data_IF_084379189971
#
_entry.id   IF_084379189971
#
_cell.length_a   1.000
_cell.length_b   1.000
_cell.length_c   1.000
_cell.angle_alpha   90.00
_cell.angle_beta   90.00
_cell.angle_gamma   90.00
#
_symmetry.space_group_name_H-M   'P 1'
#
loop_
_entity.id
_entity.type
_entity.pdbx_description
1 polymer ?
#
# COMPACT_ATOMS: atom_id res chain seq x y z
N UNK A 1 17.74 -18.21 8.20
CA UNK A 1 16.46 -17.29 8.51
C UNK A 1 16.90 -15.45 7.93
N UNK A 2 16.34 -15.15 6.55
CA UNK A 2 17.76 -14.10 5.98
C UNK A 2 16.35 -12.45 6.53
N UNK A 3 17.74 -11.95 6.84
CA UNK A 3 16.95 -10.80 8.20
C UNK A 3 16.80 -9.09 7.21
N UNK A 4 15.43 -9.93 6.43
CA UNK A 4 14.69 -9.06 6.12
C UNK A 4 13.84 -7.95 7.73
N UNK A 5 14.59 -7.16 7.68
CA UNK A 5 14.14 -6.64 8.80
C UNK A 5 12.43 -6.52 8.96
N UNK A 6 11.83 -6.62 10.28
CA UNK A 6 10.57 -5.99 9.78
C UNK A 6 10.04 -4.53 9.02
N UNK A 7 11.02 -4.02 9.17
CA UNK A 7 10.70 -2.52 8.62
C UNK A 7 10.93 -2.69 7.43
N UNK A 8 12.25 -3.25 6.89
CA UNK A 8 12.04 -3.40 4.87
C UNK A 8 10.98 -3.98 4.44
N UNK A 9 10.14 -5.28 5.29
CA UNK A 9 8.58 -6.00 4.91
C UNK A 9 7.44 -4.66 4.64
N UNK A 10 7.65 -3.97 5.92
CA UNK A 10 6.39 -3.02 5.88
C UNK A 10 6.55 -2.11 4.76
N UNK A 11 7.86 -1.16 4.40
CA UNK A 11 8.19 -0.41 3.36
C UNK A 11 8.18 -1.06 2.09
N UNK A 12 8.37 -2.17 1.72
CA UNK A 12 8.17 -2.68 0.86
C UNK A 12 6.48 -3.17 0.17
N UNK A 13 5.49 -3.57 1.24
CA UNK A 13 4.09 -3.73 1.21
C UNK A 13 3.22 -1.80 1.42
N UNK A 14 4.21 -0.71 2.08
CA UNK A 14 3.41 0.09 1.42
C UNK A 14 4.26 0.49 0.27
N UNK A 15 5.27 0.07 -0.60
CA UNK A 15 5.21 0.87 -2.22
C UNK A 15 4.15 -0.18 -2.79
N UNK A 16 4.07 -1.16 -2.55
CA UNK A 16 3.24 -1.76 -3.42
C UNK A 16 2.18 -1.56 -3.71
N UNK A 17 1.20 -0.77 -2.30
CA UNK A 17 0.16 -0.49 -1.65
C UNK A 17 -0.06 1.29 -2.83
N UNK A 18 1.03 1.82 -2.53
CA UNK A 18 1.22 3.17 -3.40
C UNK A 18 0.73 3.37 -4.88
N UNK A 19 1.59 2.17 -5.33
CA UNK A 19 2.02 1.43 -6.52
C UNK A 19 -0.01 1.86 -7.22
N UNK A 20 -0.67 0.48 -6.28
CA UNK A 20 -1.55 0.33 -7.29
C UNK A 20 -2.97 1.51 -6.64
N UNK A 21 -2.55 2.05 -5.31
CA UNK A 21 -3.08 3.04 -5.00
C UNK A 21 -3.20 4.56 -6.20
N UNK A 22 -1.94 4.67 -6.55
CA UNK A 22 -1.52 5.35 -8.08
C UNK A 22 -2.41 5.11 -8.96
N UNK A 23 -2.71 3.88 -9.45
CA UNK A 23 -2.95 3.36 -10.70
C UNK A 23 -4.79 3.82 -10.68
N UNK A 24 -5.09 3.50 -9.53
CA UNK A 24 -6.60 3.57 -9.32
C UNK A 24 -7.39 5.20 -9.27
N UNK A 25 -6.68 6.04 -8.78
CA UNK A 25 -6.58 7.54 -8.22
C UNK A 25 -6.44 8.30 -9.31
N UNK A 26 -5.15 8.15 -9.94
CA UNK A 26 -4.89 9.00 -11.04
C UNK A 26 -6.15 9.06 -12.38
N UNK A 27 -6.10 7.95 -12.20
CA UNK A 27 -7.95 7.62 -13.52
C UNK A 27 -9.04 8.52 -13.50
N UNK A 28 -9.12 8.66 -11.61
CA UNK A 28 -10.25 9.75 -10.73
C UNK A 28 -9.35 11.20 -10.61
N UNK A 29 -8.66 11.75 -11.29
CA UNK A 29 -8.01 12.43 -10.79
C UNK A 29 -7.25 13.11 -9.12
N UNK A 30 -7.12 11.87 -8.67
CA UNK A 30 -7.10 12.28 -6.92
C UNK A 30 -5.72 11.57 -6.91
N UNK A 31 -4.97 11.81 -5.56
CA UNK A 31 -3.74 11.56 -5.41
C UNK A 31 -4.18 11.26 -3.95
N UNK A 32 -3.06 9.66 -3.14
CA UNK A 32 -3.13 9.23 -2.29
C UNK A 32 -3.85 10.36 -1.23
N UNK A 33 -3.62 11.35 -0.43
CA UNK A 33 -3.67 12.44 0.36
C UNK A 33 -5.11 12.66 0.22
N UNK A 34 -5.88 13.00 -1.03
CA UNK A 34 -7.15 13.07 -1.30
C UNK A 34 -8.10 12.11 -0.75
N UNK A 35 -7.77 10.45 -0.71
CA UNK A 35 -8.48 9.25 -0.21
C UNK A 35 -8.17 9.38 1.45
N UNK A 36 -6.76 9.57 1.50
CA UNK A 36 -6.78 9.38 2.81
C UNK A 36 -7.48 10.49 3.59
N UNK A 37 -7.35 11.55 3.56
CA UNK A 37 -8.26 12.66 4.10
C UNK A 37 -9.93 12.28 4.01
N UNK A 38 -10.60 11.62 3.00
CA UNK A 38 -11.62 11.40 3.06
C UNK A 38 -11.88 10.21 3.87
N UNK A 39 -11.02 8.98 3.86
CA UNK A 39 -11.25 7.81 4.76
C UNK A 39 -11.45 8.08 6.34
N UNK A 40 -10.31 9.23 6.48
CA UNK A 40 -10.26 9.48 7.96
C UNK A 40 -11.32 10.44 8.13
N UNK A 41 -12.27 11.40 7.31
CA UNK A 41 -13.11 12.10 7.74
C UNK A 41 -14.84 11.27 7.55
N UNK A 42 -14.32 10.07 7.09
CA UNK A 42 -15.43 8.92 6.89
C UNK A 42 -15.75 8.03 8.27
N UNK A 43 -14.49 8.45 9.29
CA UNK A 43 -14.29 7.92 10.40
C UNK A 43 -14.50 8.44 11.76
N UNK A 44 -13.76 9.48 11.53
CA UNK A 44 -13.92 10.65 12.63
C UNK A 44 -15.11 10.82 13.01
N UNK A 45 -14.84 11.55 14.33
CA UNK A 45 -16.44 12.44 14.71
C UNK A 45 -16.05 13.54 15.05
N UNK A 46 -17.16 14.09 15.53
CA UNK A 46 -17.65 15.58 15.25
C UNK A 46 -16.47 16.65 16.21
N UNK A 47 -15.43 16.23 17.05
CA UNK A 47 -14.49 16.83 17.85
C UNK A 47 -13.10 16.14 16.69
N UNK A 48 -13.40 15.86 16.07
CA UNK A 48 -11.67 15.43 15.34
C UNK A 48 -11.92 15.84 13.70
N UNK A 49 -13.10 16.61 12.79
CA UNK A 49 -13.54 16.63 11.85
C UNK A 49 -12.96 17.85 11.19
N UNK A 50 -11.81 18.36 11.83
CA UNK A 50 -11.37 20.03 11.61
C UNK A 50 -10.26 19.73 10.66
N UNK A 51 -9.10 21.04 9.99
CA UNK A 51 -8.34 20.50 9.64
C UNK A 51 -7.13 20.44 10.08
N UNK A 52 -7.36 20.78 11.28
CA UNK A 52 -6.09 20.74 12.69
C UNK A 52 -6.06 19.47 12.70
N UNK A 53 -6.74 18.43 13.19
CA UNK A 53 -7.26 17.21 13.41
C UNK A 53 -6.58 16.48 12.06
N UNK A 54 -6.86 16.77 10.72
CA UNK A 54 -6.69 15.92 9.55
C UNK A 54 -5.32 15.73 9.51
N UNK A 55 -4.55 17.38 9.59
CA UNK A 55 -3.16 17.90 9.83
C UNK A 55 -2.11 16.34 10.87
N UNK A 56 -2.76 16.64 12.04
CA UNK A 56 -2.43 15.65 13.26
C UNK A 56 -2.03 13.98 12.68
N UNK A 57 -3.48 13.69 12.37
CA UNK A 57 -3.90 12.31 11.78
C UNK A 57 -2.85 11.89 10.69
N UNK A 58 -2.75 12.86 9.95
CA UNK A 58 -1.66 12.57 8.65
C UNK A 58 -0.54 12.62 8.83
N UNK A 59 -0.10 13.64 9.37
CA UNK A 59 1.39 14.24 10.21
C UNK A 59 1.36 14.90 8.67
N UNK A 60 0.61 15.47 8.17
CA UNK A 60 1.15 16.53 6.99
C UNK A 60 1.47 17.49 7.30
N UNK A 61 1.69 18.67 6.59
CA UNK A 61 1.53 20.33 6.95
C UNK A 61 0.75 20.67 6.59
N UNK A 62 0.20 21.77 7.27
CA UNK A 62 -0.81 22.93 7.14
C UNK A 62 -1.07 23.69 6.01
N UNK A 63 -0.07 23.58 4.85
CA UNK A 63 -0.22 23.94 3.81
C UNK A 63 -0.49 22.60 2.37
N UNK A 64 -0.07 21.18 2.92
CA UNK A 64 -0.39 20.19 2.27
C UNK A 64 -2.23 20.13 2.58
N UNK A 65 -2.52 20.27 3.78
CA UNK A 65 -4.01 19.95 4.29
C UNK A 65 -4.78 20.79 3.53
N UNK A 66 -4.67 22.18 3.68
CA UNK A 66 -5.66 23.23 2.88
C UNK A 66 -5.54 22.81 1.48
N UNK A 67 -4.38 22.70 0.48
CA UNK A 67 -4.62 22.22 -1.02
C UNK A 67 -5.39 20.90 -0.84
N UNK A 68 -5.39 20.12 -0.12
CA UNK A 68 -5.64 18.53 0.06
C UNK A 68 -7.54 19.17 -0.35
N UNK A 69 -7.88 20.29 1.39
CA UNK A 69 -9.05 20.06 1.69
C UNK A 69 -9.93 20.97 0.55
N UNK A 70 -9.41 21.98 -0.52
CA UNK A 70 -9.51 22.39 -1.46
C UNK A 70 -9.98 21.71 -2.90
N UNK A 71 -9.07 20.60 -3.16
CA UNK A 71 -9.55 19.54 -3.96
C UNK A 71 -10.17 19.08 -3.69
N UNK A 72 -11.05 18.59 -2.85
CA UNK A 72 -11.39 17.90 -2.32
C UNK A 72 -13.46 18.61 -2.29
N UNK A 73 -13.09 19.82 -1.58
CA UNK A 73 -14.27 20.93 -1.68
C UNK A 73 -14.44 21.16 -2.83
N UNK A 74 -13.65 21.39 -4.12
CA UNK A 74 -14.51 21.35 -5.82
C UNK A 74 -14.81 20.71 -6.39
N UNK A 75 -14.44 19.51 -5.77
CA UNK A 75 -14.78 18.10 -6.43
C UNK A 75 -15.60 17.95 -6.26
N UNK A 76 -16.73 18.02 -4.90
CA UNK A 76 -17.82 18.04 -4.07
C UNK A 76 -17.92 16.89 -3.79
N UNK A 77 -16.64 16.37 -2.53
CA UNK A 77 -16.48 15.32 -2.28
C UNK A 77 -16.93 15.38 -0.14
N UNK A 78 -16.53 17.16 -0.19
CA UNK A 78 -16.49 17.43 1.29
C UNK A 78 -17.06 18.78 0.97
N UNK A 79 -17.64 18.81 2.56
CA UNK A 79 -17.74 20.40 2.51
C UNK A 79 -17.36 21.10 3.94
N UNK A 80 -17.02 22.45 4.00
CA UNK A 80 -17.01 23.04 5.34
C UNK A 80 -17.65 24.09 5.64
N UNK A 81 -18.08 23.85 6.81
CA UNK A 81 -19.62 24.06 7.70
C UNK A 81 -18.35 24.95 9.13
N UNK A 82 -18.60 26.34 9.57
CA UNK A 82 -18.26 27.09 10.57
C UNK A 82 -19.03 26.17 11.58
N UNK A 83 -18.83 26.03 12.47
CA UNK A 83 -19.42 25.90 13.95
C UNK A 83 -20.37 26.92 14.18
N UNK A 84 -21.45 26.80 14.74
CA UNK A 84 -22.58 27.43 14.77
C UNK A 84 -22.27 28.37 16.49
N UNK A 85 -21.37 27.99 16.80
CA UNK A 85 -21.33 28.57 18.48
C UNK A 85 -19.70 29.01 18.47
N UNK A 86 -18.80 28.62 18.22
CA UNK A 86 -17.39 29.38 17.85
C UNK A 86 -16.91 29.63 16.30
N UNK A 87 -16.89 30.86 15.93
CA UNK A 87 -16.80 30.94 14.41
C UNK A 87 -15.34 30.73 13.97
N UNK A 88 -14.75 30.59 15.26
CA UNK A 88 -13.38 29.91 14.98
C UNK A 88 -12.98 28.85 14.21
N UNK A 89 -14.09 27.84 14.62
CA UNK A 89 -13.89 26.38 14.41
C UNK A 89 -14.61 26.07 13.05
N UNK A 90 -13.92 26.03 11.90
CA UNK A 90 -14.31 25.05 11.37
C UNK A 90 -14.13 23.43 10.83
N UNK A 91 -15.74 23.12 10.67
CA UNK A 91 -15.79 21.46 10.78
C UNK A 91 -15.80 20.91 9.31
N UNK A 92 -15.12 19.79 8.88
CA UNK A 92 -15.39 19.34 7.87
C UNK A 92 -16.07 17.88 7.42
N UNK A 93 -16.76 18.32 6.34
CA UNK A 93 -17.96 16.71 6.41
C UNK A 93 -17.91 16.00 5.14
N UNK A 94 -18.09 14.78 4.99
CA UNK A 94 -17.75 14.08 3.86
C UNK A 94 -19.42 13.88 3.40
N UNK A 95 -19.49 14.27 1.85
CA UNK A 95 -20.57 14.43 1.21
C UNK A 95 -21.18 13.31 0.84
N UNK A 96 -22.29 12.59 0.14
CA UNK A 96 -22.54 11.33 -0.13
C UNK A 96 -21.75 10.99 -1.26
N UNK A 97 -21.47 11.80 -2.36
CA UNK A 97 -20.06 11.78 -3.26
C UNK A 97 -19.05 11.31 -2.75
N UNK A 98 -18.34 11.71 -1.76
CA UNK A 98 -17.03 11.40 -1.31
C UNK A 98 -17.24 10.38 -0.54
N UNK A 99 -18.52 9.22 0.23
CA UNK A 99 -18.87 8.11 0.51
C UNK A 99 -18.48 7.29 -0.14
N UNK A 100 -19.74 7.40 -1.44
CA UNK A 100 -19.66 6.79 -2.71
C UNK A 100 -18.39 6.10 -3.46
N UNK A 101 -17.60 7.27 -3.45
CA UNK A 101 -16.22 7.15 -3.84
C UNK A 101 -15.43 6.14 -3.16
N UNK A 102 -15.00 6.39 -1.65
CA UNK A 102 -14.76 5.31 -0.83
C UNK A 102 -15.22 4.05 -1.51
N UNK A 103 -16.34 3.40 -1.02
CA UNK A 103 -16.83 2.93 -1.32
C UNK A 103 -16.44 2.01 -2.75
N UNK A 104 -16.01 2.51 -3.86
CA UNK A 104 -16.11 1.76 -5.18
C UNK A 104 -13.98 1.86 -4.82
N UNK A 105 -13.18 2.36 -4.70
CA UNK A 105 -11.63 2.68 -5.04
C UNK A 105 -11.03 1.72 -3.48
N UNK A 106 -11.86 1.51 -2.23
CA UNK A 106 -11.19 0.70 -1.14
C UNK A 106 -10.49 -0.46 -2.07
N UNK A 107 -9.55 -1.32 -1.82
CA UNK A 107 -8.90 -2.33 -2.44
C UNK A 107 -9.81 -3.35 -2.02
N UNK A 108 -10.40 -3.46 -1.05
CA UNK A 108 -11.18 -5.18 -0.91
C UNK A 108 -10.79 -6.39 -1.32
N UNK A 109 -10.89 -5.78 -2.57
CA UNK A 109 -11.04 -7.49 -3.43
C UNK A 109 -9.32 -7.94 -3.22
N UNK A 110 -7.72 -7.20 -3.51
CA UNK A 110 -6.99 -7.60 -3.48
C UNK A 110 -6.20 -8.30 -1.60
N UNK A 111 -6.83 -6.78 -1.04
CA UNK A 111 -6.50 -7.30 0.54
C UNK A 111 -7.26 -8.68 1.00
N UNK A 112 -8.60 -8.54 0.17
CA UNK A 112 -9.30 -9.84 1.14
C UNK A 112 -9.02 -11.00 0.42
N UNK A 113 -8.52 -11.34 -0.90
CA UNK A 113 -7.89 -12.24 -1.72
C UNK A 113 -6.51 -12.56 -0.89
N UNK A 114 -5.59 -11.73 -1.06
CA UNK A 114 -4.64 -11.81 0.14
C UNK A 114 -4.37 -12.16 2.07
N UNK A 115 -5.60 -12.26 2.38
CA UNK A 115 -5.99 -12.02 3.33
C UNK A 115 -6.36 -13.91 3.80
N UNK A 116 -7.50 -14.27 2.69
CA UNK A 116 -8.09 -15.18 2.13
C UNK A 116 -6.60 -16.41 2.13
N UNK A 117 -5.72 -15.99 1.67
CA UNK A 117 -4.34 -16.76 0.72
C UNK A 117 -3.87 -17.39 2.14
N UNK A 118 -3.45 -16.64 3.30
CA UNK A 118 -2.76 -16.28 4.44
C UNK A 118 -3.73 -17.01 5.28
N UNK A 119 -5.09 -16.90 5.57
CA UNK A 119 -6.39 -16.71 6.94
C UNK A 119 -5.52 -18.48 7.88
N UNK A 120 -5.32 -19.53 7.04
CA UNK A 120 -5.19 -21.31 8.19
C UNK A 120 -3.76 -20.92 8.21
N UNK A 121 -2.78 -19.94 8.05
CA UNK A 121 -1.68 -19.57 8.22
C UNK A 121 -0.84 -19.67 9.67
N UNK A 122 -0.42 -20.24 10.44
CA UNK A 122 0.51 -20.10 11.83
C UNK A 122 2.03 -19.53 11.31
N UNK A 123 1.91 -18.14 12.38
CA UNK A 123 3.06 -17.31 11.96
C UNK A 123 3.91 -17.33 13.02
N UNK A 124 5.43 -17.67 13.40
CA UNK A 124 5.97 -17.35 14.71
C UNK A 124 6.91 -16.26 14.70
N UNK A 125 6.51 -15.40 13.84
CA UNK A 125 7.05 -14.34 14.09
C UNK A 125 6.23 -13.13 13.10
N UNK A 126 6.46 -11.95 13.66
CA UNK A 126 5.82 -10.70 12.96
C UNK A 126 6.73 -10.37 11.23
N UNK A 127 7.86 -10.72 10.78
CA UNK A 127 8.40 -10.64 10.24
C UNK A 127 8.16 -11.83 8.90
N UNK A 128 8.07 -13.12 9.81
CA UNK A 128 7.11 -14.18 8.66
C UNK A 128 5.71 -14.30 7.94
N UNK A 129 4.90 -13.73 9.46
CA UNK A 129 3.57 -12.97 8.70
C UNK A 129 3.47 -11.44 7.50
N UNK A 130 4.47 -11.18 7.64
CA UNK A 130 4.52 -9.55 6.79
C UNK A 130 5.27 -10.35 5.58
N UNK A 131 6.38 -10.98 5.55
CA UNK A 131 6.56 -11.83 4.51
C UNK A 131 5.93 -12.08 3.76
N UNK A 132 4.77 -13.37 4.02
CA UNK A 132 3.87 -13.79 3.72
C UNK A 132 2.41 -13.04 2.93
N UNK A 133 2.19 -12.35 4.16
CA UNK A 133 1.76 -10.95 3.42
C UNK A 133 1.90 -10.38 1.94
N UNK A 134 3.55 -10.10 2.13
CA UNK A 134 4.15 -9.36 0.90
C UNK A 134 3.61 -10.24 0.11
N UNK A 135 4.11 -11.30 -0.35
CA UNK A 135 4.12 -12.55 -1.31
C UNK A 135 2.84 -12.83 -1.52
N UNK A 136 1.71 -12.59 -0.61
CA UNK A 136 0.47 -12.83 -0.73
C UNK A 136 -0.12 -11.31 -1.85
N UNK A 137 -0.10 -10.67 -1.78
CA UNK A 137 -0.34 -9.00 -2.15
C UNK A 137 0.33 -8.94 -3.71
N UNK A 138 2.04 -9.38 -3.69
CA UNK A 138 2.06 -9.46 -4.95
C UNK A 138 1.41 -10.20 -5.78
N UNK A 139 1.41 -11.53 -5.47
CA UNK A 139 0.38 -12.71 -6.52
C UNK A 139 -0.37 -12.25 -6.98
N UNK A 140 -1.28 -11.47 -6.24
CA UNK A 140 -2.76 -10.89 -6.07
C UNK A 140 -2.79 -9.84 -7.28
N UNK A 141 -1.88 -9.07 -7.52
CA UNK A 141 -1.56 -8.17 -8.34
C UNK A 141 -1.16 -8.18 -9.51
N UNK A 142 -0.92 -9.58 -9.73
CA UNK A 142 -0.22 -9.88 -10.97
C UNK A 142 0.94 -9.05 -11.25
N UNK A 143 1.62 -8.36 -10.66
CA UNK A 143 3.02 -7.61 -11.26
C UNK A 143 3.96 -8.87 -10.71
N UNK A 144 5.21 -8.28 -11.62
CA UNK A 144 6.13 -8.72 -11.77
C UNK A 144 6.92 -8.61 -10.37
N UNK A 145 7.17 -9.96 -9.41
CA UNK A 145 7.58 -10.00 -8.10
C UNK A 145 8.66 -9.38 -8.11
N UNK A 146 9.25 -9.04 -6.71
CA UNK A 146 10.75 -8.16 -6.25
C UNK A 146 10.65 -9.25 -5.17
N UNK A 147 12.14 -9.77 -5.35
CA UNK A 147 12.99 -10.69 -3.94
C UNK A 147 14.05 -10.85 -4.75
N UNK A 148 14.65 -11.23 -3.19
CA UNK A 148 16.28 -11.35 -2.56
C UNK A 148 16.29 -12.26 -4.03
N UNK A 149 17.38 -12.02 -5.22
CA UNK A 149 17.25 -13.22 -5.59
C UNK A 149 17.86 -14.86 -5.49
N UNK A 150 18.77 -15.24 -4.23
CA UNK A 150 18.66 -16.40 -3.85
C UNK A 150 17.47 -16.87 -3.48
N UNK A 151 16.21 -16.17 -2.98
CA UNK A 151 14.76 -16.93 -2.48
C UNK A 151 13.67 -16.83 -4.14
N UNK A 152 14.81 -17.00 -5.16
CA UNK A 152 13.71 -17.37 -6.63
C UNK A 152 13.49 -18.50 -6.90
N UNK A 153 12.72 -19.11 -7.30
CA UNK A 153 12.33 -19.96 -7.19
C UNK A 153 13.62 -20.44 -8.95
N UNK A 154 13.82 -19.50 -9.53
CA UNK A 154 14.91 -19.42 -11.01
C UNK A 154 16.16 -19.77 -10.38
N UNK A 155 16.67 -19.54 -9.34
CA UNK A 155 17.98 -19.82 -8.27
C UNK A 155 18.47 -21.20 -8.55
N UNK A 156 19.59 -21.17 -9.02
CA UNK A 156 20.39 -22.68 -8.38
C UNK A 156 21.63 -22.61 -8.17
N UNK A 157 22.12 -23.12 -7.15
CA UNK A 157 23.37 -23.39 -6.75
C UNK A 157 24.26 -24.68 -6.75
N UNK A 158 25.16 -25.11 -7.13
CA UNK A 158 26.13 -26.50 -6.84
C UNK A 158 27.29 -25.41 -6.80
N UNK A 159 28.16 -26.26 -5.59
CA UNK A 159 28.80 -26.29 -5.45
C UNK A 159 29.54 -24.77 -5.05
N UNK A 160 29.00 -23.96 -4.37
CA UNK A 160 29.34 -22.42 -4.29
C UNK A 160 28.80 -21.94 -5.66
N UNK A 161 28.84 -22.35 -6.68
CA UNK A 161 28.17 -21.33 -7.92
C UNK A 161 27.02 -21.53 -8.19
N UNK A 162 26.58 -19.89 -8.28
CA UNK A 162 25.41 -19.28 -8.18
C UNK A 162 24.99 -19.45 -9.39
N UNK A 163 23.41 -19.83 -10.06
CA UNK A 163 23.19 -19.42 -11.48
C UNK A 163 21.79 -18.84 -11.42
N UNK A 164 21.32 -18.07 -12.46
CA UNK A 164 20.03 -18.20 -12.63
C UNK A 164 19.52 -18.32 -13.82
N UNK A 165 18.46 -19.41 -13.39
CA UNK A 165 18.12 -20.46 -14.66
C UNK A 165 17.03 -19.70 -15.67
N UNK A 166 16.81 -18.62 -15.33
CA UNK A 166 15.72 -17.89 -15.96
C UNK A 166 16.89 -16.83 -17.25
N UNK A 167 17.61 -16.32 -16.56
CA UNK A 167 18.26 -15.07 -17.49
C UNK A 167 19.84 -15.83 -17.97
N UNK A 168 20.32 -17.67 -17.83
CA UNK A 168 21.16 -18.64 -18.03
C UNK A 168 22.42 -17.71 -18.23
N UNK A 169 22.81 -16.88 -16.62
CA UNK A 169 23.95 -16.15 -16.19
C UNK A 169 24.82 -16.99 -15.08
N UNK A 170 25.70 -16.77 -14.35
CA UNK A 170 25.87 -17.14 -13.97
C UNK A 170 25.81 -15.58 -12.60
N UNK A 171 25.42 -16.18 -11.21
CA UNK A 171 25.51 -14.87 -10.31
C UNK A 171 26.54 -14.77 -9.09
N UNK A 172 26.93 -13.69 -8.86
CA UNK A 172 27.77 -13.46 -7.70
C UNK A 172 27.52 -13.67 -6.44
N UNK A 173 28.21 -13.68 -5.70
CA UNK A 173 27.43 -13.84 -4.04
C UNK A 173 27.22 -12.54 -3.52
N UNK A 174 27.57 -11.27 -4.23
CA UNK A 174 26.96 -10.04 -4.00
C UNK A 174 25.70 -10.28 -4.75
N UNK A 175 25.16 -10.54 -5.68
CA UNK A 175 23.89 -10.75 -6.58
C UNK A 175 23.08 -11.17 -6.29
N UNK A 176 22.94 -12.51 -5.10
CA UNK A 176 21.99 -13.80 -4.51
C UNK A 176 21.08 -12.83 -3.59
N UNK A 177 22.34 -11.85 -2.84
CA UNK A 177 21.38 -10.77 -1.45
C UNK A 177 21.30 -9.82 -2.06
N UNK A 178 21.11 -9.46 -3.76
CA UNK A 178 20.54 -7.98 -3.91
C UNK A 178 18.73 -8.44 -4.27
N UNK A 179 18.00 -7.43 -4.35
CA UNK A 179 16.66 -7.27 -5.03
C UNK A 179 16.76 -7.83 -6.51
N UNK A 180 16.21 -8.79 -7.09
CA UNK A 180 16.06 -8.84 -8.84
C UNK A 180 14.64 -8.70 -8.96
N UNK A 181 14.83 -7.96 -10.49
CA UNK A 181 13.92 -7.45 -11.22
C UNK A 181 12.85 -8.59 -11.90
N UNK A 182 13.51 -9.79 -12.31
CA UNK A 182 13.03 -10.87 -12.64
C UNK A 182 12.89 -11.89 -11.68
N UNK A 183 12.64 -11.73 -10.11
CA UNK A 183 11.99 -12.71 -9.33
C UNK A 183 10.58 -13.46 -9.71
N UNK A 184 10.45 -14.78 -9.19
CA UNK A 184 9.87 -15.05 -9.57
C UNK A 184 9.38 -15.88 -8.50
N UNK A 185 8.14 -15.76 -7.37
CA UNK A 185 7.87 -16.58 -6.34
C UNK A 185 7.09 -17.88 -6.88
N UNK A 186 7.51 -19.03 -5.97
CA UNK A 186 6.51 -19.95 -5.81
C UNK A 186 5.20 -20.39 -6.60
N UNK A 187 4.73 -19.45 -6.04
CA UNK A 187 3.39 -19.11 -6.86
C UNK A 187 2.71 -18.54 -7.99
N UNK A 188 3.65 -18.74 -8.96
CA UNK A 188 3.21 -18.04 -10.21
C UNK A 188 2.69 -19.37 -11.30
N UNK A 189 1.45 -20.33 -10.13
CA UNK A 189 1.21 -21.08 -11.30
C UNK A 189 0.44 -20.80 -12.42
N UNK A 190 0.83 -19.97 -13.52
CA UNK A 190 -0.19 -19.34 -14.47
C UNK A 190 1.09 -19.83 -15.72
N UNK A 191 2.22 -20.24 -15.72
CA UNK A 191 2.80 -21.06 -16.94
C UNK A 191 1.38 -21.10 -18.19
N UNK A 192 1.78 -20.24 -19.01
CA UNK A 192 1.68 -19.86 -20.04
C UNK A 192 2.90 -18.67 -20.76
#
# INVERSE_FOLDING_TARGET
MHNLTTLKLIERISTLLRAEQRKKYSALGLQPVHVQTLDYLASCNRFSDSPAAVTDYLGLTKGTVSQTLQVLVRKGFIEKKQDDADKRIVHLKILPEGQALLQNITPFDVFTKAEQAIENKQFDSISAALYEALVALQNVNGTSSFGQCKNCITFSEENDHYYCLLMQQPLSQADIEKICREYVSVTNSGLV
#
